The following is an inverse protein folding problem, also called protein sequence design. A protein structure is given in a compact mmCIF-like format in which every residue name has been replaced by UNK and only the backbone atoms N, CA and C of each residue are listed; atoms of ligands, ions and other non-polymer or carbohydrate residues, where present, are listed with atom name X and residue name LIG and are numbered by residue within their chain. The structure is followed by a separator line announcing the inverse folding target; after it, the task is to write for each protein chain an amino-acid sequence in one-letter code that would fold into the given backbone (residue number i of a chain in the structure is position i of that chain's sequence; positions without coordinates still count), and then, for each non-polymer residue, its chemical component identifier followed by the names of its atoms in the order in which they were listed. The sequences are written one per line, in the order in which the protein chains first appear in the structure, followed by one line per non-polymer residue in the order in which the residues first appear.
data_IF_161807624073
#
_entry.id   IF_161807624073
#
_cell.length_a   1.000
_cell.length_b   1.000
_cell.length_c   1.000
_cell.angle_alpha   90.00
_cell.angle_beta   90.00
_cell.angle_gamma   90.00
#
_symmetry.space_group_name_H-M   'P 1'
#
loop_
_entity.id
_entity.type
_entity.pdbx_description
1 polymer ?
#
# COMPACT_ATOMS: atom_id res chain seq x y z
N UNK A 1 20.38 -13.09 5.33
CA UNK A 1 19.29 -12.88 4.06
C UNK A 1 18.10 -14.16 4.27
N UNK A 2 17.02 -13.82 5.45
CA UNK A 2 15.42 -14.82 5.55
C UNK A 2 15.18 -14.36 3.91
N UNK A 3 15.23 -15.33 2.89
CA UNK A 3 15.00 -15.68 2.38
C UNK A 3 12.60 -15.85 2.48
N UNK A 4 12.09 -15.24 2.18
CA UNK A 4 10.93 -15.11 2.41
C UNK A 4 10.14 -16.39 2.12
N UNK A 5 9.97 -17.52 2.12
CA UNK A 5 9.42 -18.90 1.80
C UNK A 5 7.69 -18.41 2.20
N UNK A 6 7.24 -18.59 0.91
CA UNK A 6 5.70 -17.93 0.67
C UNK A 6 4.47 -19.33 1.28
N UNK A 7 4.92 -20.20 2.01
CA UNK A 7 4.36 -21.25 2.57
C UNK A 7 4.26 -21.04 4.03
N UNK A 8 4.53 -20.20 4.88
CA UNK A 8 4.79 -20.04 6.12
C UNK A 8 3.35 -18.63 6.52
N UNK A 9 2.37 -19.31 7.28
CA UNK A 9 1.67 -17.59 7.85
C UNK A 9 2.88 -16.87 9.09
N UNK A 10 3.29 -15.68 8.31
CA UNK A 10 3.84 -15.24 8.81
C UNK A 10 3.12 -14.59 10.28
N UNK A 11 4.01 -14.88 11.71
CA UNK A 11 3.61 -14.42 13.21
C UNK A 11 3.08 -12.86 12.65
N UNK A 12 2.61 -12.17 14.00
CA UNK A 12 2.37 -11.12 14.16
C UNK A 12 3.47 -9.81 14.11
N UNK A 13 4.42 -10.50 14.41
CA UNK A 13 5.75 -10.16 14.74
C UNK A 13 6.26 -9.84 13.32
N UNK A 14 6.48 -10.89 12.72
CA UNK A 14 7.31 -10.91 11.38
C UNK A 14 6.36 -10.32 10.32
N UNK A 15 4.89 -10.07 10.46
CA UNK A 15 4.09 -9.46 10.13
C UNK A 15 4.78 -7.41 9.86
N UNK A 16 4.86 -7.46 11.21
CA UNK A 16 5.29 -6.26 11.69
C UNK A 16 6.49 -4.81 11.44
N UNK A 17 7.91 -6.23 11.42
CA UNK A 17 8.76 -5.97 10.94
C UNK A 17 8.70 -6.09 8.83
N UNK A 18 7.58 -6.50 8.76
CA UNK A 18 7.70 -6.58 6.63
C UNK A 18 6.55 -5.78 6.35
N UNK A 19 6.10 -4.99 7.49
CA UNK A 19 4.87 -3.73 6.84
C UNK A 19 4.88 -2.85 5.83
N UNK A 20 6.29 -2.22 5.97
CA UNK A 20 6.63 -1.58 5.20
C UNK A 20 6.75 -1.98 3.87
N UNK A 21 7.07 -3.37 3.66
CA UNK A 21 6.86 -4.32 2.21
C UNK A 21 5.38 -4.15 1.56
N UNK A 22 4.34 -4.80 2.42
CA UNK A 22 3.17 -4.77 2.19
C UNK A 22 2.95 -2.94 2.04
N UNK A 23 2.97 -2.08 2.69
CA UNK A 23 3.04 -0.93 2.43
C UNK A 23 3.25 -0.40 0.85
N UNK A 24 4.27 -0.90 0.39
CA UNK A 24 5.15 -0.51 -0.49
C UNK A 24 4.68 -1.32 -1.78
N UNK A 25 4.27 -2.40 -1.34
CA UNK A 25 3.07 -3.64 -2.35
C UNK A 25 1.77 -2.74 -2.76
N UNK A 26 1.18 -2.31 -1.56
CA UNK A 26 0.15 -1.63 -1.78
C UNK A 26 -0.26 -0.17 -2.64
N UNK A 27 1.04 0.17 -2.50
CA UNK A 27 1.68 1.40 -3.39
C UNK A 27 2.20 1.20 -5.40
N UNK A 28 2.40 -0.29 -5.27
CA UNK A 28 2.25 -0.28 -6.68
C UNK A 28 1.54 -1.16 -6.98
N UNK A 29 0.37 -1.37 -6.58
CA UNK A 29 -1.09 -2.11 -6.47
C UNK A 29 -2.03 -0.22 -7.17
N UNK A 30 -1.70 1.03 -6.11
CA UNK A 30 -2.29 2.20 -6.61
C UNK A 30 -1.46 2.18 -8.06
N UNK A 31 0.03 1.99 -7.93
CA UNK A 31 0.52 2.36 -9.45
C UNK A 31 0.50 1.64 -10.46
N UNK A 32 -0.41 0.68 -10.55
CA UNK A 32 -0.84 0.21 -11.24
C UNK A 32 -2.28 0.15 -11.81
N UNK A 33 -2.77 1.04 -11.08
CA UNK A 33 -4.49 1.61 -11.16
C UNK A 33 -5.12 0.47 -10.72
N UNK A 34 -4.90 -0.17 -10.19
CA UNK A 34 -5.79 -1.85 -9.72
C UNK A 34 -7.12 -1.03 -8.85
N UNK A 35 -8.02 -1.60 -8.71
CA UNK A 35 -9.15 -1.14 -8.01
C UNK A 35 -9.23 -1.40 -6.38
N UNK A 36 -9.96 -0.60 -5.62
CA UNK A 36 -10.01 -1.32 -3.91
C UNK A 36 -10.66 -2.93 -3.80
N UNK A 37 -11.18 -2.79 -5.11
CA UNK A 37 -12.51 -4.33 -4.59
C UNK A 37 -11.11 -5.32 -5.34
N UNK A 38 -10.17 -5.49 -6.11
CA UNK A 38 -9.08 -5.89 -6.68
C UNK A 38 -8.32 -6.04 -5.26
N UNK A 39 -7.41 -4.77 -4.94
CA UNK A 39 -6.32 -4.75 -4.04
C UNK A 39 -6.83 -5.07 -2.41
N UNK A 40 -7.69 -5.55 -2.11
CA UNK A 40 -8.64 -6.05 -1.22
C UNK A 40 -8.55 -8.05 -1.12
N UNK A 41 -8.51 -8.20 -2.26
CA UNK A 41 -8.42 -9.84 -2.70
C UNK A 41 -6.53 -10.34 -1.98
N UNK A 42 -5.81 -9.20 -2.57
CA UNK A 42 -4.31 -9.40 -1.96
C UNK A 42 -3.76 -9.87 -0.83
N UNK A 43 -2.75 -10.78 -1.34
CA UNK A 43 -2.09 -10.92 -0.09
C UNK A 43 -1.93 -9.89 0.65
N UNK A 44 -0.94 -8.46 -0.22
CA UNK A 44 -0.60 -7.56 0.86
C UNK A 44 -1.93 -6.81 1.86
N UNK A 45 -2.94 -6.94 1.75
CA UNK A 45 -4.07 -6.40 1.82
C UNK A 45 -4.54 -7.30 3.28
N UNK A 46 -4.41 -8.41 2.89
CA UNK A 46 -5.42 -9.63 4.07
C UNK A 46 -4.03 -9.36 5.25
N UNK A 47 -2.59 -9.64 4.89
CA UNK A 47 -1.54 -9.09 5.80
C UNK A 47 -1.92 -8.04 6.77
N UNK A 48 -1.88 -7.15 6.27
CA UNK A 48 -2.31 -5.69 6.49
C UNK A 48 -3.64 -5.68 7.47
N UNK A 49 -5.03 -6.33 6.98
CA UNK A 49 -5.94 -6.17 7.59
C UNK A 49 -5.36 -7.25 9.50
N UNK A 50 -4.83 -8.01 9.32
CA UNK A 50 -4.66 -8.92 10.41
C UNK A 50 -3.52 -7.79 11.45
N UNK A 51 -2.80 -7.36 10.64
CA UNK A 51 -2.11 -6.46 11.61
C UNK A 51 -3.32 -4.88 12.30
N UNK A 52 -3.87 -4.87 11.15
CA UNK A 52 -4.64 -3.67 11.85
C UNK A 52 -5.53 -4.57 12.96
N UNK A 53 -5.90 -5.79 12.69
CA UNK A 53 -7.03 -6.52 13.64
C UNK A 53 -6.17 -6.72 14.96
N UNK A 54 -4.82 -6.92 15.16
CA UNK A 54 -3.85 -7.48 16.04
C UNK A 54 -3.66 -6.43 17.07
N UNK A 55 -3.82 -5.09 16.29
CA UNK A 55 -3.12 -3.61 16.61
C UNK A 55 -3.69 -2.50 15.86
N UNK A 56 -4.93 -2.19 16.55
CA UNK A 56 -5.54 -1.27 15.58
C UNK A 56 -5.34 0.37 16.09
N UNK A 57 -4.49 0.29 17.30
CA UNK A 57 -3.91 1.91 17.85
C UNK A 57 -2.50 2.27 16.96
N UNK A 58 -1.81 1.28 17.01
CA UNK A 58 -0.56 0.82 15.68
C UNK A 58 -0.90 1.18 14.49
N UNK A 59 -1.75 0.12 13.63
CA UNK A 59 -1.46 0.04 12.26
C UNK A 59 -3.36 0.71 11.61
N UNK A 60 -2.96 1.98 10.28
CA UNK A 60 -3.99 1.97 10.21
C UNK A 60 -4.51 0.68 9.32
N UNK A 61 -6.59 1.10 9.27
CA UNK A 61 -6.99 0.37 8.33
C UNK A 61 -6.43 0.41 6.69
N UNK A 62 -6.25 -0.75 6.24
CA UNK A 62 -5.68 -0.69 4.69
C UNK A 62 -6.64 -0.18 3.41
N UNK A 63 -8.09 -0.19 3.79
CA UNK A 63 -8.47 0.47 3.11
C UNK A 63 -8.25 1.96 3.21
N UNK A 64 -8.27 2.83 4.33
CA UNK A 64 -7.46 4.18 4.27
C UNK A 64 -6.52 4.21 4.25
N UNK A 65 -5.54 3.46 4.26
CA UNK A 65 -4.00 3.32 4.00
C UNK A 65 -4.30 3.66 1.99
N UNK A 66 -4.76 2.38 1.61
CA UNK A 66 -4.94 2.46 0.07
C UNK A 66 -6.16 4.00 -0.60
N UNK A 67 -6.89 4.36 0.12
CA UNK A 67 -7.49 5.50 -0.29
C UNK A 67 -6.32 6.67 -0.28
N UNK A 68 -5.76 7.28 0.71
CA UNK A 68 -4.66 8.19 0.96
C UNK A 68 -3.33 7.56 0.10
N UNK A 69 -3.14 6.27 -0.51
CA UNK A 69 -1.97 6.62 -1.07
C UNK A 69 -2.68 6.95 -2.49
N UNK A 70 -3.71 6.54 -3.18
CA UNK A 70 -4.59 6.80 -4.05
C UNK A 70 -4.80 7.97 -4.40
N UNK A 71 -5.01 9.20 -3.67
CA UNK A 71 -5.52 10.35 -3.31
C UNK A 71 -4.31 11.20 -3.61
N UNK A 72 -2.73 10.40 -2.58
CA UNK A 72 -1.49 11.71 -2.47
C UNK A 72 -1.48 11.08 -4.07
N UNK A 73 -1.14 10.40 -5.06
CA UNK A 73 -0.91 9.86 -6.25
C UNK A 73 -1.68 10.64 -7.15
N UNK A 74 -2.89 10.80 -7.31
CA UNK A 74 -3.85 11.68 -7.83
C UNK A 74 -3.20 13.21 -7.90
N UNK A 75 -3.12 13.90 -6.65
CA UNK A 75 -2.27 14.87 -6.11
C UNK A 75 -0.87 14.96 -6.68
N UNK A 76 -0.10 14.41 -6.59
CA UNK A 76 0.81 14.30 -7.30
C UNK A 76 1.25 14.15 -9.16
N UNK A 77 0.18 13.46 -9.72
CA UNK A 77 -0.43 13.77 -11.05
C UNK A 77 -1.24 15.11 -11.59
N UNK A 78 -1.51 15.23 -10.55
CA UNK A 78 -2.61 17.21 -10.73
C UNK A 78 -1.60 18.08 -10.52
N UNK A 79 -0.13 17.80 -9.43
CA UNK A 79 0.91 19.12 -9.40
C UNK A 79 1.75 19.15 -10.51
N UNK A 80 1.91 17.98 -11.37
CA UNK A 80 2.32 18.87 -12.71
C UNK A 80 1.66 19.88 -13.39
N UNK A 81 2.65 21.43 -12.97
CA UNK A 81 1.78 22.26 -13.32
C UNK A 81 2.80 21.87 -15.41
N UNK A 82 1.64 22.34 -16.21
CA UNK A 82 2.17 21.93 -17.49
C UNK A 82 3.20 23.28 -17.40
N UNK A 83 4.40 22.54 -17.65
CA UNK A 83 5.36 23.40 -18.09
C UNK A 83 5.46 23.46 -20.02
N UNK A 84 4.14 23.93 -20.13
CA UNK A 84 4.06 24.89 -21.47
C UNK A 84 3.90 26.39 -21.35
N UNK A 85 4.96 26.64 -21.21
CA UNK A 85 4.89 28.28 -21.93
C UNK A 85 6.70 28.24 -22.47
N UNK A 86 6.52 27.60 -23.92
CA UNK A 86 7.86 27.92 -24.74
C UNK A 86 7.19 29.38 -25.00
N UNK A 87 8.58 29.99 -25.32
CA UNK A 87 8.89 31.32 -25.81
C UNK A 87 7.41 32.28 -26.66
N UNK A 88 8.15 33.92 -26.45
CA UNK A 88 9.00 34.45 -27.12
C UNK A 88 10.27 34.49 -27.28
#
# INVERSE_FOLDING_TARGET
MTAITFTHEPTIAELCETEAVYIRAMDYLVADGVKESEACKSVCWRRLNRLHQAMPDRYCDPRSLFLSLHQARRRRLAVQPSSRHARP
#
